data_IF_032614728858
#
_entry.id   IF_032614728858
#
_cell.length_a   1.000
_cell.length_b   1.000
_cell.length_c   1.000
_cell.angle_alpha   90.00
_cell.angle_beta   90.00
_cell.angle_gamma   90.00
#
_symmetry.space_group_name_H-M   'P 1'
#
loop_
_entity.id
_entity.type
_entity.pdbx_description
1 polymer ?
#
# COMPACT_ATOMS: atom_id res chain seq x y z
N UNK A 1 -10.93 23.61 -19.11
CA UNK A 1 -10.93 23.52 -17.32
C UNK A 1 -9.29 24.20 -17.51
N UNK A 2 -9.08 25.43 -16.34
CA UNK A 2 -8.02 26.32 -15.94
C UNK A 2 -7.35 25.54 -15.28
N UNK A 3 -6.09 25.78 -15.61
CA UNK A 3 -4.58 24.96 -14.58
C UNK A 3 -5.20 25.71 -13.12
N UNK A 4 -5.44 26.70 -13.25
CA UNK A 4 -5.82 27.07 -11.94
C UNK A 4 -6.68 26.23 -10.77
N UNK A 5 -7.64 25.86 -11.58
CA UNK A 5 -8.88 25.24 -11.03
C UNK A 5 -8.37 23.71 -10.56
N UNK A 6 -7.67 23.12 -11.40
CA UNK A 6 -6.96 22.14 -11.23
C UNK A 6 -5.76 21.87 -10.04
N UNK A 7 -4.99 23.28 -9.81
CA UNK A 7 -4.43 23.18 -8.56
C UNK A 7 -5.17 22.98 -7.19
N UNK A 8 -6.21 23.79 -6.73
CA UNK A 8 -7.37 24.27 -6.10
C UNK A 8 -7.62 22.99 -6.01
N UNK A 9 -8.05 22.11 -6.89
CA UNK A 9 -8.90 20.32 -6.18
C UNK A 9 -7.94 19.63 -6.01
N UNK A 10 -6.70 19.58 -6.39
CA UNK A 10 -5.81 18.71 -6.41
C UNK A 10 -4.81 19.26 -4.56
N UNK A 11 -4.83 20.78 -3.71
CA UNK A 11 -4.65 20.84 -3.11
C UNK A 11 -5.84 20.55 -2.04
N UNK A 12 -6.72 20.73 -2.09
CA UNK A 12 -8.28 19.87 -1.47
C UNK A 12 -8.08 18.86 -1.09
N UNK A 13 -7.39 17.59 -2.05
CA UNK A 13 -7.35 16.51 -1.95
C UNK A 13 -6.34 15.98 -1.10
N UNK A 14 -5.37 16.77 -1.39
CA UNK A 14 -3.89 16.37 -0.42
C UNK A 14 -4.45 16.76 1.37
N UNK A 15 -4.88 18.00 1.25
CA UNK A 15 -5.27 18.47 2.90
C UNK A 15 -5.93 17.71 3.68
N UNK A 16 -7.07 17.05 2.46
CA UNK A 16 -8.26 16.10 2.93
C UNK A 16 -7.86 14.82 3.51
N UNK A 17 -7.13 14.23 2.54
CA UNK A 17 -5.61 13.64 3.36
C UNK A 17 -4.94 13.19 4.10
N UNK A 18 -4.00 14.48 3.77
CA UNK A 18 -3.23 14.61 5.12
C UNK A 18 -4.34 14.57 6.32
N UNK A 19 -5.56 15.52 6.76
CA UNK A 19 -6.12 15.11 7.85
C UNK A 19 -6.49 13.98 8.34
N UNK A 20 -6.75 12.66 7.24
CA UNK A 20 -7.33 11.58 7.54
C UNK A 20 -8.85 11.80 7.60
N UNK A 21 -9.71 12.26 6.63
CA UNK A 21 -11.31 12.94 6.77
C UNK A 21 -11.45 11.01 6.77
N UNK A 22 -12.50 11.00 7.44
CA UNK A 22 -13.36 9.32 7.34
C UNK A 22 -12.47 8.00 7.77
N UNK A 23 -11.42 7.95 8.63
CA UNK A 23 -11.24 7.56 8.96
C UNK A 23 -11.24 7.26 10.48
N UNK A 24 -11.29 5.97 10.98
CA UNK A 24 -11.41 5.62 12.11
C UNK A 24 -9.99 5.46 13.29
N UNK A 25 -9.09 6.21 13.95
CA UNK A 25 -8.24 5.66 14.00
C UNK A 25 -8.15 4.95 15.63
N UNK A 26 -7.44 3.84 15.79
CA UNK A 26 -7.18 3.05 17.46
C UNK A 26 -7.02 4.13 18.32
N UNK A 27 -6.18 4.58 17.76
CA UNK A 27 -5.58 6.05 19.15
C UNK A 27 -4.80 7.30 18.68
N UNK A 28 -4.47 7.75 19.77
CA UNK A 28 -3.95 9.17 18.95
C UNK A 28 -2.18 8.78 18.47
N UNK A 29 -1.75 7.89 18.94
CA UNK A 29 -0.44 7.77 18.33
C UNK A 29 -0.51 7.05 16.55
N UNK A 30 -1.59 6.50 16.05
CA UNK A 30 -2.02 6.00 14.99
C UNK A 30 -2.00 7.30 14.22
N UNK A 31 -2.95 7.89 14.72
CA UNK A 31 -3.53 9.52 14.11
C UNK A 31 -1.77 9.87 13.89
N UNK A 32 -1.20 10.49 14.85
CA UNK A 32 0.23 11.17 14.47
C UNK A 32 0.96 10.51 13.38
N UNK A 33 1.20 9.28 14.05
CA UNK A 33 1.90 8.57 12.96
C UNK A 33 1.45 8.48 11.56
N UNK A 34 0.06 8.18 11.38
CA UNK A 34 -0.71 8.08 9.85
C UNK A 34 -0.38 9.66 8.96
N UNK A 35 -0.23 10.92 10.20
CA UNK A 35 -0.16 11.99 9.64
C UNK A 35 0.93 12.48 8.85
N UNK A 36 1.92 12.05 9.51
CA UNK A 36 3.95 12.36 9.57
C UNK A 36 4.21 11.26 8.56
N UNK A 37 3.44 9.86 7.88
CA UNK A 37 3.63 9.30 6.97
C UNK A 37 3.30 10.24 5.42
N UNK A 38 1.70 10.36 5.73
CA UNK A 38 0.84 11.15 4.66
C UNK A 38 1.65 12.38 4.10
N UNK A 39 1.79 13.10 5.50
CA UNK A 39 2.06 14.29 4.47
C UNK A 39 3.88 14.25 4.09
N UNK A 40 4.54 13.10 4.20
CA UNK A 40 5.98 13.12 3.72
C UNK A 40 5.93 12.64 2.57
N UNK A 41 4.95 11.92 1.92
CA UNK A 41 4.47 11.44 0.80
C UNK A 41 3.62 12.76 0.17
N UNK A 42 3.17 13.88 0.34
CA UNK A 42 2.31 14.39 0.09
C UNK A 42 3.44 15.85 -0.46
N UNK A 43 4.27 15.73 0.42
CA UNK A 43 5.37 16.60 0.52
C UNK A 43 6.16 16.33 -1.07
N UNK A 44 6.32 14.83 -1.06
CA UNK A 44 7.53 14.52 -1.89
C UNK A 44 6.70 14.82 -3.58
N UNK A 45 5.30 14.22 -3.83
CA UNK A 45 4.46 14.33 -4.85
C UNK A 45 4.36 16.09 -5.05
N UNK A 46 4.27 17.04 -4.17
CA UNK A 46 4.73 18.71 -4.44
C UNK A 46 6.05 19.19 -4.33
N UNK A 47 6.85 18.34 -4.71
CA UNK A 47 8.08 18.24 -5.37
C UNK A 47 8.96 19.44 -3.89
N UNK A 48 8.24 19.70 -2.72
CA UNK A 48 8.61 20.11 -1.36
C UNK A 48 9.65 19.22 -0.90
N UNK A 49 10.48 19.70 0.17
CA UNK A 49 11.82 18.94 0.77
C UNK A 49 10.89 18.09 2.16
N UNK A 50 10.79 16.90 2.01
CA UNK A 50 10.38 16.07 3.13
C UNK A 50 10.73 15.87 4.15
N UNK A 51 10.47 15.45 5.83
CA UNK A 51 11.68 15.09 6.69
C UNK A 51 12.54 14.29 6.14
N UNK A 52 12.14 13.11 5.32
CA UNK A 52 13.10 12.29 4.65
C UNK A 52 12.48 11.63 3.64
N UNK A 53 13.21 10.99 2.82
CA UNK A 53 12.76 10.37 1.79
C UNK A 53 11.67 8.92 1.92
N UNK A 54 10.22 9.55 1.31
CA UNK A 54 9.15 8.53 1.38
C UNK A 54 9.76 6.98 1.18
N UNK A 55 9.38 5.76 2.02
CA UNK A 55 9.58 4.70 1.20
C UNK A 55 8.43 3.48 1.15
N UNK A 56 8.37 3.62 -0.29
CA UNK A 56 7.48 3.09 -0.72
C UNK A 56 7.40 1.64 -1.19
N UNK A 57 7.70 0.35 -0.46
CA UNK A 57 8.46 -0.94 -1.44
C UNK A 57 7.24 -1.25 -2.12
N UNK A 58 7.32 -2.12 -3.24
CA UNK A 58 7.09 -3.07 -3.70
C UNK A 58 7.47 -4.42 -3.59
N UNK A 59 6.76 -5.22 -1.92
CA UNK A 59 7.31 -6.22 -1.76
C UNK A 59 6.92 -7.60 -2.74
N UNK A 60 6.29 -7.84 -3.72
CA UNK A 60 6.14 -8.68 -4.58
C UNK A 60 5.31 -10.10 -3.52
N UNK A 61 6.31 -10.88 -3.45
CA UNK A 61 6.02 -12.73 -2.60
C UNK A 61 7.03 -12.22 -1.55
N UNK A 62 7.74 -11.40 -1.38
CA UNK A 62 8.45 -11.47 0.03
C UNK A 62 8.09 -11.81 0.99
N UNK A 63 6.77 -11.19 1.31
CA UNK A 63 5.92 -11.29 2.80
C UNK A 63 5.75 -12.84 3.06
N UNK A 64 5.46 -13.78 1.97
CA UNK A 64 4.65 -15.13 2.08
C UNK A 64 6.08 -15.89 2.88
N UNK A 65 7.71 -15.25 1.90
CA UNK A 65 8.55 -16.65 1.93
C UNK A 65 8.71 -16.04 3.38
N UNK A 66 9.42 -14.97 3.61
CA UNK A 66 9.72 -14.76 4.56
C UNK A 66 9.27 -14.90 6.25
N UNK A 67 7.80 -15.02 5.87
CA UNK A 67 6.80 -15.77 6.90
C UNK A 67 6.45 -17.23 6.54
N UNK A 68 7.89 -18.06 6.55
CA UNK A 68 7.20 -19.41 6.03
C UNK A 68 6.15 -19.71 4.51
N UNK A 69 5.61 -19.07 3.95
CA UNK A 69 4.53 -19.53 3.26
C UNK A 69 4.90 -19.91 1.67
N UNK A 70 4.58 -20.35 1.53
CA UNK A 70 4.68 -20.70 0.34
C UNK A 70 4.08 -19.77 -0.94
N UNK A 71 4.33 -19.09 -2.07
CA UNK A 71 3.55 -19.14 -3.10
C UNK A 71 2.13 -18.92 -3.77
N UNK A 72 2.30 -20.50 -3.41
CA UNK A 72 0.72 -21.34 -3.38
C UNK A 72 -0.21 -20.83 -2.42
N UNK A 73 0.50 -21.02 -1.25
CA UNK A 73 -0.05 -20.89 0.11
C UNK A 73 -0.88 -19.58 -0.07
N UNK A 74 -0.16 -18.57 -0.47
CA UNK A 74 -0.67 -17.21 -0.10
C UNK A 74 -2.01 -16.62 -1.39
N UNK A 75 -1.52 -17.31 -2.67
CA UNK A 75 -2.48 -17.33 -3.59
C UNK A 75 -4.09 -17.77 -3.36
N UNK A 76 -4.02 -18.94 -2.55
CA UNK A 76 -5.50 -19.51 -2.73
C UNK A 76 -5.52 -19.69 -1.21
N UNK A 77 -5.36 -19.43 -0.33
CA UNK A 77 -5.43 -19.06 1.27
C UNK A 77 -5.44 -17.39 1.54
N UNK A 78 -6.29 -16.64 1.55
CA UNK A 78 -6.26 -15.44 1.96
C UNK A 78 -5.89 -15.57 3.40
N UNK A 79 -6.13 -15.71 4.48
CA UNK A 79 -6.25 -15.91 5.77
C UNK A 79 -4.30 -15.73 6.11
N UNK A 80 -3.83 -16.79 5.38
CA UNK A 80 -2.32 -16.75 5.16
C UNK A 80 -1.66 -15.62 4.49
N UNK A 81 -2.35 -15.18 3.67
CA UNK A 81 -2.02 -14.19 2.82
C UNK A 81 -2.05 -12.41 3.76
N UNK A 82 -3.19 -12.76 3.90
CA UNK A 82 -3.64 -11.15 5.18
C UNK A 82 -2.48 -11.14 6.28
N UNK A 83 -2.31 -12.45 6.79
CA UNK A 83 -0.73 -12.55 8.26
C UNK A 83 0.25 -11.92 7.54
N UNK A 84 0.80 -12.80 6.76
CA UNK A 84 2.06 -12.46 5.94
C UNK A 84 2.33 -11.26 5.71
N UNK A 85 1.73 -10.26 5.06
CA UNK A 85 1.54 -8.96 4.69
C UNK A 85 1.46 -8.06 5.57
N UNK A 86 0.49 -8.31 6.85
CA UNK A 86 -0.42 -7.33 8.07
C UNK A 86 1.29 -7.26 8.75
N UNK A 87 1.96 -8.70 9.18
CA UNK A 87 3.10 -8.95 9.65
C UNK A 87 4.55 -7.99 9.11
N UNK A 88 4.49 -8.30 7.77
CA UNK A 88 5.64 -7.42 7.02
C UNK A 88 5.45 -5.94 6.90
N UNK A 89 4.33 -5.75 7.19
CA UNK A 89 4.21 -4.06 6.98
C UNK A 89 4.34 -3.42 8.40
N UNK A 90 4.02 -4.27 9.41
CA UNK A 90 4.15 -4.09 10.66
C UNK A 90 6.05 -3.59 11.08
N UNK A 91 6.72 -4.29 10.79
CA UNK A 91 7.98 -4.69 10.61
C UNK A 91 8.50 -3.77 9.89
N UNK A 92 8.22 -3.47 8.82
CA UNK A 92 8.87 -2.48 8.19
C UNK A 92 8.39 -0.75 8.10
N UNK A 93 7.42 -0.77 8.27
CA UNK A 93 7.11 0.23 8.76
C UNK A 93 7.06 1.75 7.55
N UNK A 94 6.29 1.13 6.26
CA UNK A 94 6.61 1.83 5.15
C UNK A 94 5.46 2.99 5.01
N UNK A 95 6.25 3.75 4.51
CA UNK A 95 5.48 5.65 5.03
C UNK A 95 3.91 5.01 3.69
N UNK A 96 3.82 4.39 2.36
CA UNK A 96 3.14 4.14 1.60
C UNK A 96 3.27 2.47 0.96
N UNK A 97 1.87 2.12 0.90
CA UNK A 97 1.43 0.88 0.61
C UNK A 97 0.89 0.46 -0.39
N UNK A 98 1.25 -0.06 -1.59
CA UNK A 98 0.54 -0.07 -2.99
C UNK A 98 -0.75 -1.42 -2.78
N UNK A 99 -1.00 -1.91 -1.73
CA UNK A 99 -1.65 -3.60 -1.70
C UNK A 99 -0.84 -4.24 -2.24
N UNK A 100 -1.89 -5.34 -1.90
CA UNK A 100 -0.94 -6.80 -2.49
C UNK A 100 -1.34 -7.23 -3.54
N UNK A 101 -0.97 -8.11 -4.44
CA UNK A 101 -1.38 -8.57 -5.71
C UNK A 101 -2.28 -10.08 -5.23
N UNK A 102 -2.47 -10.69 -4.21
CA UNK A 102 -2.75 -11.82 -4.10
C UNK A 102 -4.14 -11.97 -4.16
N UNK A 103 -4.98 -10.72 -3.96
CA UNK A 103 -6.22 -10.49 -4.47
C UNK A 103 -6.88 -11.10 -5.84
N UNK A 104 -5.82 -11.19 -7.00
CA UNK A 104 -6.13 -10.79 -7.90
C UNK A 104 -6.07 -12.66 -8.18
N UNK A 105 -6.13 -13.47 -7.41
CA UNK A 105 -5.74 -15.11 -8.09
C UNK A 105 -7.25 -15.62 -8.19
N UNK A 106 -7.83 -15.57 -7.23
CA UNK A 106 -8.97 -15.77 -6.84
C UNK A 106 -10.36 -15.00 -7.84
N UNK A 107 -9.98 -14.36 -7.75
CA UNK A 107 -10.44 -13.49 -9.01
C UNK A 107 -10.06 -13.55 -10.30
N UNK A 108 -9.18 -14.21 -10.56
CA UNK A 108 -8.38 -14.55 -12.12
C UNK A 108 -9.53 -15.97 -11.74
N UNK A 109 -9.48 -16.73 -11.55
CA UNK A 109 -10.07 -18.11 -11.11
C UNK A 109 -11.47 -18.12 -11.39
N UNK A 110 -12.15 -17.04 -10.95
CA UNK A 110 -13.77 -17.09 -10.84
C UNK A 110 -14.00 -16.36 -12.40
N UNK A 111 -13.04 -15.32 -12.96
CA UNK A 111 -12.91 -15.45 -14.67
C UNK A 111 -12.35 -16.52 -15.34
N UNK A 112 -11.83 -17.33 -15.07
CA UNK A 112 -11.46 -18.51 -16.28
C UNK A 112 -10.20 -18.07 -16.49
N UNK A 113 -9.73 -16.78 -15.94
CA UNK A 113 -8.45 -16.54 -16.86
C UNK A 113 -7.19 -16.75 -15.68
N UNK A 114 -6.26 -18.16 -16.74
CA UNK A 114 -5.06 -18.77 -16.43
C UNK A 114 -3.90 -17.98 -16.50
N UNK A 115 -3.63 -16.44 -15.71
CA UNK A 115 -2.38 -15.38 -15.52
C UNK A 115 -1.32 -15.46 -14.80
N UNK A 116 -1.56 -16.50 -14.31
CA UNK A 116 -0.59 -16.96 -13.26
C UNK A 116 0.86 -17.59 -13.18
N UNK A 117 1.40 -17.59 -14.59
CA UNK A 117 2.48 -17.76 -14.50
C UNK A 117 3.85 -17.15 -14.64
N UNK A 118 3.19 -15.83 -15.55
CA UNK A 118 4.34 -15.19 -15.37
C UNK A 118 5.11 -14.00 -14.43
N UNK A 119 4.04 -14.01 -13.05
CA UNK A 119 4.56 -13.33 -11.92
C UNK A 119 5.57 -14.58 -11.12
N UNK A 120 5.41 -15.55 -10.96
CA UNK A 120 6.47 -16.37 -10.37
C UNK A 120 7.71 -17.02 -11.10
N UNK A 121 7.56 -16.52 -12.13
CA UNK A 121 9.47 -16.94 -13.27
C UNK A 121 10.38 -15.73 -13.33
N UNK A 122 10.23 -14.68 -12.62
CA UNK A 122 11.29 -13.30 -12.77
C UNK A 122 12.18 -13.40 -11.69
N UNK A 123 12.22 -14.64 -10.77
CA UNK A 123 13.71 -14.71 -10.11
C UNK A 123 14.72 -15.40 -10.62
#
# INVERSE_FOLDING_TARGET
MTEKQNNDKTKQRLDAWCFGEGIEFVNDEAKETYKKRVKRVADAIQLKIPDRVPITPSFGMFPAIDNGYTCEDVMFDYDKAHKAWMKTLNDFEPDLYNGSAYALTNSLNYLGVNLLLSMCFSL
#
